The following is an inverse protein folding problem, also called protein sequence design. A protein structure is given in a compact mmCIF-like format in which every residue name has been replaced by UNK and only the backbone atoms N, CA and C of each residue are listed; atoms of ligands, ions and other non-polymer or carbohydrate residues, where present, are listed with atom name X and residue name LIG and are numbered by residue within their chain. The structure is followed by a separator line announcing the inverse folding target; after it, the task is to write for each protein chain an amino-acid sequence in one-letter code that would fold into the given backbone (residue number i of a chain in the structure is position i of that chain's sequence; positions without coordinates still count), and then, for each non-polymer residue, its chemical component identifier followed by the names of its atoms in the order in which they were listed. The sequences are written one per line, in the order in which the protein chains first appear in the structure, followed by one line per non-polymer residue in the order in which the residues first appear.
data_IF_650912869856
#
_entry.id   IF_650912869856
#
_cell.length_a   1.000
_cell.length_b   1.000
_cell.length_c   1.000
_cell.angle_alpha   90.00
_cell.angle_beta   90.00
_cell.angle_gamma   90.00
#
_symmetry.space_group_name_H-M   'P 1'
#
loop_
_entity.id
_entity.type
_entity.pdbx_description
1 polymer ?
#
# COMPACT_ATOMS: atom_id res chain seq x y z
N UNK A 1 15.81 23.72 16.08
CA UNK A 1 16.98 24.10 17.50
C UNK A 1 16.80 22.70 17.97
N UNK A 2 17.71 22.57 18.53
CA UNK A 2 18.70 21.29 19.25
C UNK A 2 18.90 21.96 20.43
N UNK A 3 17.80 21.70 21.88
CA UNK A 3 18.02 22.22 23.10
C UNK A 3 18.15 20.67 24.16
N UNK A 4 18.62 20.63 25.17
CA UNK A 4 18.46 19.55 26.39
C UNK A 4 17.55 19.93 27.49
N UNK A 5 16.40 19.22 27.83
CA UNK A 5 15.68 18.94 28.96
C UNK A 5 16.01 19.57 30.17
N UNK A 6 15.24 19.10 30.68
CA UNK A 6 15.97 19.15 32.55
C UNK A 6 16.17 17.87 32.95
N UNK A 7 16.42 16.90 31.86
CA UNK A 7 16.86 15.44 32.61
C UNK A 7 18.03 15.41 31.42
N UNK A 8 18.70 16.12 31.09
CA UNK A 8 20.15 15.90 29.92
C UNK A 8 19.16 15.19 28.60
N UNK A 9 18.37 14.91 28.38
CA UNK A 9 17.35 14.50 26.93
C UNK A 9 17.72 15.51 25.84
N UNK A 10 18.20 15.37 24.84
CA UNK A 10 17.80 16.03 23.16
C UNK A 10 17.14 16.30 23.16
N UNK A 11 16.29 17.48 22.94
CA UNK A 11 14.88 17.76 22.31
C UNK A 11 15.29 18.56 20.80
N UNK A 12 14.33 18.20 19.79
CA UNK A 12 14.23 19.03 18.72
C UNK A 12 13.26 19.98 18.56
N UNK A 13 12.95 20.96 18.34
CA UNK A 13 12.23 22.08 17.87
C UNK A 13 12.38 22.67 16.81
N UNK A 14 11.08 22.52 16.10
CA UNK A 14 10.73 23.29 14.08
C UNK A 14 9.88 24.32 14.42
N UNK A 15 10.05 25.50 14.11
CA UNK A 15 8.98 26.75 14.20
C UNK A 15 8.86 26.60 12.58
N UNK A 16 7.70 27.52 12.14
CA UNK A 16 6.79 28.25 11.15
C UNK A 16 8.04 29.47 10.82
N UNK A 17 7.54 29.70 9.60
CA UNK A 17 7.91 31.01 9.30
C UNK A 17 6.91 31.92 10.11
N UNK A 18 6.14 32.38 11.09
CA UNK A 18 5.90 32.56 12.21
C UNK A 18 6.18 32.76 13.67
N UNK A 19 7.26 32.02 13.87
CA UNK A 19 7.60 31.76 14.99
C UNK A 19 7.04 30.64 15.69
N UNK A 20 6.13 30.29 15.43
CA UNK A 20 4.98 29.25 15.70
C UNK A 20 5.81 27.31 15.70
N UNK A 21 6.26 27.19 17.13
CA UNK A 21 6.29 25.56 17.08
C UNK A 21 5.58 24.47 16.70
N UNK A 22 6.10 24.17 15.09
CA UNK A 22 5.29 23.18 14.31
C UNK A 22 5.62 21.78 14.84
N UNK A 23 6.86 21.41 15.43
CA UNK A 23 7.16 20.01 15.39
C UNK A 23 8.10 19.85 16.93
N UNK A 24 7.79 19.25 17.72
CA UNK A 24 8.54 18.99 18.90
C UNK A 24 9.02 17.15 19.00
N UNK A 25 10.49 17.07 19.16
CA UNK A 25 11.26 15.76 18.55
C UNK A 25 10.56 15.15 17.88
N UNK A 26 10.59 15.86 16.03
CA UNK A 26 10.04 14.89 14.78
C UNK A 26 8.79 14.58 15.26
N UNK A 27 7.84 14.88 16.48
CA UNK A 27 6.31 14.81 15.91
C UNK A 27 6.03 16.43 15.68
N UNK A 28 4.56 16.29 15.26
CA UNK A 28 3.82 17.12 14.65
C UNK A 28 2.80 17.81 15.88
N UNK A 29 3.25 19.11 16.44
CA UNK A 29 2.38 20.10 17.73
C UNK A 29 0.66 19.87 17.01
N UNK A 30 0.27 20.07 15.75
CA UNK A 30 -0.78 19.80 15.29
C UNK A 30 -1.23 18.28 15.05
N UNK A 31 -0.46 17.14 15.69
CA UNK A 31 -1.17 15.60 15.90
C UNK A 31 -0.88 15.22 14.51
N UNK A 32 -0.49 15.65 13.04
CA UNK A 32 0.16 15.24 12.18
C UNK A 32 0.40 16.61 10.97
N UNK A 33 1.58 16.21 10.36
CA UNK A 33 1.79 16.99 8.76
C UNK A 33 0.65 16.88 7.87
N UNK A 34 -0.52 16.34 7.74
CA UNK A 34 -1.22 16.36 7.37
C UNK A 34 -2.48 16.59 8.13
N UNK A 35 -4.18 17.13 7.75
CA UNK A 35 -4.95 16.79 8.34
C UNK A 35 -5.75 16.31 7.53
N UNK A 36 -5.91 16.11 6.38
CA UNK A 36 -6.81 15.30 5.61
C UNK A 36 -5.56 14.20 4.81
N UNK A 37 -6.65 12.99 4.57
CA UNK A 37 -5.77 11.97 3.60
C UNK A 37 -7.26 10.92 2.68
N UNK A 38 -6.83 11.55 1.22
CA UNK A 38 -7.21 10.70 0.32
C UNK A 38 -6.84 9.67 0.03
N UNK A 39 -7.47 8.40 -0.53
CA UNK A 39 -6.95 7.20 -0.59
C UNK A 39 -7.53 6.86 -1.94
N UNK A 40 -7.07 6.76 -2.82
CA UNK A 40 -7.11 6.38 -4.24
C UNK A 40 -6.83 4.51 -4.20
N UNK A 41 -8.12 3.67 -4.24
CA UNK A 41 -7.91 2.52 -4.75
C UNK A 41 -7.70 2.09 -6.19
N UNK A 42 -7.04 1.98 -6.93
CA UNK A 42 -6.26 1.97 -8.06
C UNK A 42 -7.10 0.70 -8.58
N UNK A 43 -7.28 -0.68 -7.81
CA UNK A 43 -7.31 -1.53 -8.22
C UNK A 43 -8.60 -2.41 -6.86
N UNK A 44 -9.48 -3.21 -8.08
CA UNK A 44 -10.17 -4.27 -6.58
C UNK A 44 -9.44 -5.33 -6.96
N UNK A 45 -8.26 -5.79 -6.37
CA UNK A 45 -7.05 -6.50 -5.76
C UNK A 45 -7.59 -6.22 -4.04
N UNK A 46 -7.42 -7.75 -3.94
CA UNK A 46 -7.98 -7.98 -2.11
C UNK A 46 -6.57 -7.16 -1.28
N UNK A 47 -5.78 -7.82 -1.37
CA UNK A 47 -4.85 -6.71 -0.86
C UNK A 47 -4.63 -5.26 -1.48
N UNK A 48 -5.07 -4.67 -2.74
CA UNK A 48 -5.13 -2.97 -2.19
C UNK A 48 -6.36 -2.74 -1.49
N UNK A 49 -7.51 -3.11 -1.58
CA UNK A 49 -8.60 -2.84 -0.77
C UNK A 49 -8.24 -3.12 0.36
N UNK A 50 -7.64 -3.98 1.32
CA UNK A 50 -6.88 -4.07 2.31
C UNK A 50 -6.28 -3.05 2.83
N UNK A 51 -5.28 -2.25 1.92
CA UNK A 51 -4.67 -2.03 2.60
C UNK A 51 -4.83 -0.23 2.29
N UNK A 52 -5.94 -0.24 1.15
CA UNK A 52 -7.10 1.62 1.41
C UNK A 52 -7.74 1.44 2.59
N UNK A 53 -8.15 0.19 3.28
CA UNK A 53 -8.77 0.33 4.32
C UNK A 53 -7.87 0.56 5.37
N UNK A 54 -6.78 0.34 5.28
CA UNK A 54 -5.86 0.28 6.53
C UNK A 54 -5.26 1.74 6.73
N UNK A 55 -5.29 1.90 5.34
CA UNK A 55 -5.12 3.40 5.41
C UNK A 55 -5.82 4.35 6.25
N UNK A 56 -6.83 4.51 5.84
CA UNK A 56 -7.97 4.95 6.32
C UNK A 56 -8.52 4.92 7.89
N UNK A 57 -8.38 3.50 7.96
CA UNK A 57 -8.59 2.94 9.96
C UNK A 57 -7.80 3.75 10.51
N UNK A 58 -6.58 4.37 10.15
CA UNK A 58 -5.65 5.17 11.01
C UNK A 58 -6.41 6.42 11.30
N UNK A 59 -7.05 6.91 10.46
CA UNK A 59 -7.73 8.18 10.54
C UNK A 59 -8.85 8.08 9.93
N UNK A 60 -10.00 7.80 10.80
CA UNK A 60 -11.27 7.42 9.51
C UNK A 60 -11.89 8.78 9.75
N UNK A 61 -11.98 9.38 10.87
CA UNK A 61 -12.83 11.03 10.56
C UNK A 61 -12.10 12.20 9.94
N UNK A 62 -10.79 11.67 9.15
CA UNK A 62 -10.14 12.89 8.20
C UNK A 62 -9.29 11.46 7.15
N UNK A 63 -10.25 10.92 6.67
CA UNK A 63 -9.80 10.18 5.59
C UNK A 63 -10.68 10.05 4.87
N UNK A 64 -11.08 9.56 3.25
CA UNK A 64 -11.36 9.23 2.34
C UNK A 64 -10.59 8.05 1.31
N UNK A 65 -11.62 7.37 1.39
CA UNK A 65 -11.58 6.16 0.30
C UNK A 65 -12.54 6.79 -1.05
N UNK A 66 -11.06 7.23 -2.06
CA UNK A 66 -12.13 7.02 -3.41
C UNK A 66 -11.45 6.02 -4.44
N UNK A 67 -12.15 5.75 -6.23
CA UNK A 67 -11.91 4.98 -6.87
C UNK A 67 -12.17 5.84 -8.29
N UNK A 68 -11.50 5.38 -9.14
CA UNK A 68 -12.15 5.80 -10.97
C UNK A 68 -12.65 4.93 -11.63
N UNK A 69 -13.70 5.19 -12.12
CA UNK A 69 -14.57 3.90 -12.45
C UNK A 69 -13.89 4.09 -13.95
N UNK A 70 -14.59 2.94 -14.38
CA UNK A 70 -13.96 2.69 -16.01
C UNK A 70 -14.44 3.65 -16.92
N UNK A 71 -15.16 5.21 -16.60
CA UNK A 71 -15.13 6.06 -17.79
C UNK A 71 -14.53 7.19 -17.02
N UNK A 72 -13.69 6.98 -16.14
CA UNK A 72 -12.72 7.76 -15.15
C UNK A 72 -13.48 9.29 -14.32
N UNK A 73 -14.59 8.76 -13.93
CA UNK A 73 -14.80 9.51 -12.81
C UNK A 73 -14.68 9.23 -11.63
N UNK A 74 -14.64 9.84 -10.73
CA UNK A 74 -14.21 9.88 -9.51
C UNK A 74 -15.42 8.94 -8.47
N UNK A 75 -15.55 8.45 -8.22
CA UNK A 75 -16.55 7.73 -7.15
C UNK A 75 -15.76 7.58 -5.84
N UNK A 76 -16.56 7.69 -4.35
CA UNK A 76 -16.29 7.95 -3.15
C UNK A 76 -17.02 6.06 -2.76
N UNK A 77 -15.76 5.56 -1.77
CA UNK A 77 -15.86 4.09 -1.52
C UNK A 77 -16.52 4.17 0.43
N UNK A 78 -15.57 5.19 0.54
CA UNK A 78 -15.96 5.18 2.06
C UNK A 78 -15.18 6.45 2.59
N UNK A 79 -16.36 7.24 3.30
CA UNK A 79 -16.20 8.28 4.11
C UNK A 79 -16.82 9.42 3.66
N UNK A 80 -18.03 9.36 2.55
CA UNK A 80 -19.06 10.51 2.01
C UNK A 80 -18.94 11.73 2.77
N UNK A 81 -19.41 11.68 3.85
CA UNK A 81 -19.67 12.84 4.88
C UNK A 81 -18.15 13.54 5.42
N UNK A 82 -17.36 13.01 4.46
CA UNK A 82 -16.05 13.52 5.01
C UNK A 82 -15.41 14.55 3.73
N UNK A 83 -15.59 16.05 3.97
CA UNK A 83 -15.05 17.03 3.13
C UNK A 83 -13.33 16.64 3.46
N UNK A 84 -12.19 16.36 3.07
CA UNK A 84 -11.09 17.18 3.17
C UNK A 84 -10.59 18.64 3.10
N UNK A 85 -9.88 19.12 4.08
CA UNK A 85 -9.34 20.32 4.51
C UNK A 85 -7.83 20.13 5.15
N UNK A 86 -7.64 21.76 5.04
CA UNK A 86 -6.19 21.62 5.67
C UNK A 86 -5.13 21.30 4.10
N UNK A 87 -4.06 21.00 5.47
CA UNK A 87 -2.58 20.17 4.38
C UNK A 87 -3.26 18.04 4.16
N UNK A 88 -3.41 18.27 2.94
CA UNK A 88 -3.84 17.67 2.58
C UNK A 88 -2.80 15.91 2.22
N UNK A 89 -2.70 14.76 2.06
CA UNK A 89 -2.14 13.52 1.23
C UNK A 89 -2.95 13.31 0.82
N UNK A 90 -2.67 12.49 -0.57
CA UNK A 90 -3.18 11.43 -1.47
C UNK A 90 -2.33 10.42 -1.33
N UNK A 91 -2.98 9.53 -1.52
CA UNK A 91 -2.14 8.26 -1.61
C UNK A 91 -2.55 6.75 -2.78
N UNK A 92 -2.12 7.15 -4.10
CA UNK A 92 -2.40 5.90 -4.77
C UNK A 92 -1.83 4.89 -4.57
N UNK A 93 -2.64 3.74 -4.42
CA UNK A 93 -2.64 2.07 -3.87
C UNK A 93 -2.42 1.37 -4.69
N UNK A 94 -1.44 0.82 -5.24
CA UNK A 94 -2.11 -0.39 -6.31
C UNK A 94 -0.43 -1.29 -5.92
N UNK A 95 -0.70 -2.88 -6.95
CA UNK A 95 0.94 -2.90 -6.66
C UNK A 95 2.01 -1.57 -7.89
N UNK A 96 2.79 -1.89 -7.60
CA UNK A 96 4.00 -1.72 -8.53
C UNK A 96 4.15 -1.59 -10.05
N UNK A 97 3.62 -2.78 -9.96
CA UNK A 97 3.41 -3.07 -11.89
C UNK A 97 2.37 -2.59 -12.58
N UNK A 98 1.14 -2.40 -11.70
CA UNK A 98 0.10 -1.97 -11.77
C UNK A 98 0.17 -0.19 -12.52
N UNK A 99 0.74 0.37 -11.20
CA UNK A 99 0.70 1.52 -11.16
C UNK A 99 1.60 2.50 -12.76
N UNK A 100 2.48 1.45 -13.18
CA UNK A 100 4.13 1.27 -13.74
C UNK A 100 2.89 1.42 -15.32
N UNK A 101 2.15 0.25 -15.26
CA UNK A 101 1.42 -0.27 -16.44
C UNK A 101 0.44 1.31 -16.41
N UNK A 102 -0.69 1.40 -15.79
CA UNK A 102 -1.38 2.93 -16.18
C UNK A 102 -0.23 4.02 -16.64
N UNK A 103 0.40 4.24 -15.85
CA UNK A 103 1.80 5.15 -16.23
C UNK A 103 2.04 6.46 -15.60
N UNK A 104 2.43 7.29 -15.87
CA UNK A 104 2.53 8.84 -15.24
C UNK A 104 1.69 9.33 -15.69
N UNK A 105 1.21 10.04 -17.17
CA UNK A 105 0.42 10.69 -17.52
C UNK A 105 -1.31 10.29 -16.70
N UNK A 106 -1.88 9.08 -17.16
CA UNK A 106 -3.31 8.68 -16.52
C UNK A 106 -2.84 9.05 -15.02
N UNK A 107 -1.79 8.99 -14.35
CA UNK A 107 -1.38 9.26 -12.70
C UNK A 107 -1.50 10.50 -12.58
N UNK A 108 -1.33 11.35 -13.61
CA UNK A 108 -1.10 12.94 -13.78
C UNK A 108 -2.49 13.35 -14.00
N UNK A 109 -3.34 12.89 -15.27
CA UNK A 109 -5.06 13.03 -14.62
C UNK A 109 -5.80 12.83 -14.14
N UNK A 110 -5.69 11.63 -13.06
CA UNK A 110 -5.98 11.53 -12.18
C UNK A 110 -6.14 12.51 -10.73
N UNK A 111 -4.66 13.03 -10.65
CA UNK A 111 -4.08 14.10 -9.95
C UNK A 111 -4.51 15.52 -10.03
N UNK A 112 -4.97 15.99 -11.49
CA UNK A 112 -5.61 17.25 -11.87
C UNK A 112 -6.98 16.78 -11.54
N UNK A 113 -7.80 15.67 -11.89
CA UNK A 113 -9.45 15.67 -11.29
C UNK A 113 -9.36 15.69 -9.50
N UNK A 114 -8.38 15.37 -9.23
CA UNK A 114 -8.48 15.36 -7.35
C UNK A 114 -7.84 16.75 -7.23
N UNK A 115 -7.39 17.07 -7.76
CA UNK A 115 -7.17 18.97 -7.46
C UNK A 115 -8.35 19.79 -8.09
N UNK A 116 -9.06 19.06 -8.80
CA UNK A 116 -9.98 19.94 -9.11
C UNK A 116 -11.02 19.73 -8.24
N UNK A 117 -11.60 18.15 -7.76
CA UNK A 117 -12.24 18.14 -7.05
C UNK A 117 -12.20 18.59 -5.36
N UNK A 118 -10.93 18.33 -5.18
CA UNK A 118 -10.89 18.44 -3.56
C UNK A 118 -9.93 19.76 -3.47
N UNK A 119 -9.49 20.33 -4.26
CA UNK A 119 -8.53 21.92 -3.90
C UNK A 119 -9.44 22.90 -3.90
N UNK A 120 -8.69 23.89 -2.97
CA UNK A 120 -9.35 24.87 -2.87
C UNK A 120 -8.73 26.10 -1.74
N UNK A 121 -9.16 27.35 -1.26
CA UNK A 121 -8.94 27.59 -0.23
C UNK A 121 -8.18 26.94 1.15
N UNK A 122 -9.20 26.32 1.85
CA UNK A 122 -9.05 25.73 2.62
C UNK A 122 -8.12 24.16 2.41
N UNK A 123 -8.27 23.81 1.47
CA UNK A 123 -7.47 22.30 1.05
C UNK A 123 -6.80 22.47 0.02
N UNK A 124 -5.70 22.00 0.53
CA UNK A 124 -4.04 22.03 -0.44
C UNK A 124 -3.43 20.90 -0.06
N UNK A 125 -3.41 20.17 -1.62
CA UNK A 125 -2.87 19.16 -1.62
C UNK A 125 -0.89 19.22 -1.73
N UNK A 126 -0.60 18.81 -0.57
CA UNK A 126 0.65 18.88 -0.18
C UNK A 126 1.69 17.64 -0.35
N UNK A 127 0.93 16.52 -0.55
CA UNK A 127 1.69 15.41 -0.88
C UNK A 127 0.62 14.61 -1.35
N UNK A 128 1.35 13.91 -2.75
CA UNK A 128 0.85 12.73 -3.81
C UNK A 128 1.91 11.47 -3.32
N UNK A 129 1.81 9.86 -3.02
CA UNK A 129 2.50 9.06 -3.14
C UNK A 129 1.61 7.85 -3.43
N UNK A 130 3.08 7.33 -4.40
CA UNK A 130 2.86 6.06 -4.58
C UNK A 130 2.89 4.80 -3.71
N UNK A 131 1.95 4.65 -3.49
CA UNK A 131 2.09 3.20 -2.75
C UNK A 131 2.25 2.27 -3.20
N UNK A 132 3.02 1.15 -3.51
CA UNK A 132 3.86 0.14 -4.48
C UNK A 132 4.78 -0.10 -4.01
N UNK A 133 5.14 -1.14 -4.26
CA UNK A 133 6.68 -1.70 -4.51
C UNK A 133 7.34 -1.21 -5.81
N UNK A 134 8.64 -1.06 -5.62
CA UNK A 134 9.75 -0.08 -6.81
C UNK A 134 8.75 0.83 -7.88
N UNK A 135 8.41 2.07 -7.24
CA UNK A 135 7.61 2.93 -7.64
C UNK A 135 8.84 4.08 -8.81
N UNK A 136 9.89 3.82 -7.72
CA UNK A 136 10.65 4.26 -8.39
C UNK A 136 12.51 3.95 -8.28
N UNK A 137 13.16 4.34 -8.63
CA UNK A 137 14.83 3.55 -9.03
C UNK A 137 15.83 4.16 -9.84
N UNK A 138 16.92 3.43 -10.28
CA UNK A 138 17.28 3.23 -11.17
C UNK A 138 17.06 2.93 -12.27
N UNK A 139 16.22 1.64 -12.36
CA UNK A 139 15.30 0.89 -13.65
C UNK A 139 14.06 1.37 -13.45
N UNK A 140 13.50 2.00 -12.66
CA UNK A 140 12.29 2.00 -12.26
C UNK A 140 11.91 3.84 -12.19
N UNK A 141 11.09 4.37 -13.37
CA UNK A 141 11.55 6.13 -13.53
C UNK A 141 9.84 6.76 -13.31
N UNK A 142 9.12 5.74 -12.78
CA UNK A 142 7.51 6.11 -13.10
C UNK A 142 7.21 7.29 -12.22
N UNK A 143 8.05 7.62 -10.44
CA UNK A 143 7.39 8.52 -9.89
C UNK A 143 8.08 10.08 -10.76
N UNK A 144 9.41 9.83 -11.11
CA UNK A 144 9.84 11.16 -11.48
C UNK A 144 9.14 11.74 -13.17
N UNK A 145 8.35 10.84 -13.65
CA UNK A 145 7.95 10.87 -14.74
C UNK A 145 6.56 11.75 -14.65
N UNK A 146 5.60 10.83 -13.26
CA UNK A 146 4.62 11.35 -12.48
C UNK A 146 4.51 12.77 -12.39
N UNK A 147 5.90 13.33 -11.27
CA UNK A 147 6.23 14.51 -11.00
C UNK A 147 6.30 15.53 -12.19
N UNK A 148 7.02 15.24 -13.08
CA UNK A 148 6.69 15.77 -14.71
C UNK A 148 5.62 16.20 -15.06
N UNK A 149 4.50 15.36 -15.22
CA UNK A 149 3.36 15.67 -16.05
C UNK A 149 2.57 16.51 -14.67
N UNK A 150 2.65 16.15 -13.93
CA UNK A 150 2.13 17.06 -12.58
C UNK A 150 2.45 18.01 -12.52
N UNK A 151 3.27 18.33 -12.60
CA UNK A 151 3.91 19.82 -12.28
C UNK A 151 4.01 20.56 -13.82
N UNK A 152 3.89 19.91 -14.62
CA UNK A 152 3.38 20.63 -16.33
C UNK A 152 2.00 20.78 -16.43
N UNK A 153 1.52 19.95 -16.16
CA UNK A 153 0.29 19.79 -16.84
C UNK A 153 -0.79 20.22 -16.01
N UNK A 154 -0.64 20.66 -14.32
CA UNK A 154 -1.68 20.92 -13.29
C UNK A 154 -0.26 21.96 -12.33
N UNK A 155 -0.46 23.45 -12.73
CA UNK A 155 0.18 24.65 -11.77
C UNK A 155 0.50 24.56 -10.39
N UNK A 156 -1.17 24.52 -10.48
CA UNK A 156 -1.72 24.28 -8.72
C UNK A 156 -1.09 23.22 -8.24
N UNK A 157 -0.49 22.48 -8.61
CA UNK A 157 0.28 21.26 -7.57
C UNK A 157 1.78 21.86 -7.77
N UNK A 158 2.27 22.40 -8.27
CA UNK A 158 3.72 22.88 -8.10
C UNK A 158 4.32 22.78 -6.45
N UNK A 159 3.38 23.10 -5.40
CA UNK A 159 3.69 23.21 -4.64
C UNK A 159 3.21 21.95 -3.27
N UNK A 160 3.01 20.56 -4.32
CA UNK A 160 2.88 19.47 -4.03
C UNK A 160 4.18 18.16 -3.59
N UNK A 161 4.31 17.73 -3.16
CA UNK A 161 5.63 16.85 -3.18
C UNK A 161 5.21 15.02 -3.75
N UNK A 162 5.61 14.72 -4.83
CA UNK A 162 5.78 13.57 -5.05
C UNK A 162 6.44 12.26 -4.83
N UNK A 163 5.78 11.82 -3.92
CA UNK A 163 6.63 10.30 -3.34
C UNK A 163 6.72 8.96 -3.98
N UNK A 164 7.41 8.47 -4.16
CA UNK A 164 7.98 6.91 -4.81
C UNK A 164 8.89 6.74 -3.72
N UNK A 165 9.08 4.78 -3.95
CA UNK A 165 9.56 4.05 -3.95
C UNK A 165 10.43 3.13 -4.07
N UNK A 166 11.36 2.92 -3.77
CA UNK A 166 12.69 1.25 -4.64
C UNK A 166 12.40 0.51 -3.16
N UNK A 167 12.36 -1.07 -3.85
CA UNK A 167 12.22 -1.91 -3.03
C UNK A 167 10.74 -2.65 -2.85
N UNK A 168 10.63 -3.46 -1.87
CA UNK A 168 8.81 -3.78 -1.65
C UNK A 168 7.87 -3.13 -0.25
N UNK A 169 7.01 -2.85 -0.74
CA UNK A 169 6.03 -1.94 0.24
C UNK A 169 5.08 -2.82 0.17
N UNK A 170 4.50 -2.95 2.07
CA UNK A 170 3.30 -3.34 2.72
C UNK A 170 2.78 -2.12 3.30
N UNK A 171 1.37 -2.40 3.29
CA UNK A 171 0.38 -1.33 4.48
C UNK A 171 0.40 -2.80 5.50
N UNK A 172 0.96 -2.43 6.80
CA UNK A 172 0.43 -3.14 7.83
C UNK A 172 -1.26 -2.59 8.15
N UNK A 173 -2.14 -4.15 9.36
CA UNK A 173 -2.99 -3.72 8.99
C UNK A 173 -3.41 -2.11 10.31
N UNK A 174 -2.10 -1.93 10.86
CA UNK A 174 -2.08 -0.19 11.67
C UNK A 174 -2.11 0.86 10.60
N UNK A 175 -2.23 0.60 9.40
CA UNK A 175 -2.21 1.67 8.55
C UNK A 175 -0.99 2.06 8.46
N UNK A 176 0.02 1.66 8.82
CA UNK A 176 2.13 2.27 9.05
C UNK A 176 2.43 1.13 7.40
N UNK A 177 3.37 1.55 7.05
CA UNK A 177 4.21 1.21 5.48
C UNK A 177 5.33 0.85 5.95
N UNK A 178 5.77 -0.37 5.98
CA UNK A 178 7.32 -1.35 6.04
C UNK A 178 7.78 -1.87 5.02
N UNK A 179 9.22 -1.53 4.17
CA UNK A 179 9.56 -1.94 3.81
C UNK A 179 10.47 -2.36 3.33
N UNK A 180 11.08 -3.38 2.49
CA UNK A 180 12.30 -4.36 2.33
C UNK A 180 13.47 -3.84 3.11
N UNK A 181 14.37 -4.49 3.75
CA UNK A 181 15.73 -3.69 4.21
C UNK A 181 16.32 -3.24 2.83
N UNK A 182 17.03 -1.69 2.91
CA UNK A 182 18.01 -0.97 1.52
C UNK A 182 16.97 -0.44 1.00
N UNK A 183 15.12 -1.01 0.89
CA UNK A 183 14.30 0.55 0.20
C UNK A 183 14.62 1.60 0.63
N UNK A 184 14.19 2.31 -0.73
CA UNK A 184 14.36 4.07 0.08
C UNK A 184 13.29 4.46 -0.33
N UNK A 185 12.77 5.72 -0.33
CA UNK A 185 11.72 6.52 -0.07
C UNK A 185 12.27 8.25 -0.66
N UNK A 186 12.04 8.58 -2.10
CA UNK A 186 12.14 9.69 -2.87
C UNK A 186 11.06 10.46 -3.36
N UNK A 187 11.05 12.15 -2.58
CA UNK A 187 10.71 12.76 -2.50
C UNK A 187 11.06 13.79 -4.19
N UNK A 188 10.06 13.88 -5.21
CA UNK A 188 10.27 15.15 -5.71
C UNK A 188 9.14 16.25 -6.01
N UNK A 189 9.87 17.24 -5.84
CA UNK A 189 9.44 18.98 -5.69
C UNK A 189 9.80 19.82 -6.43
N UNK A 190 8.70 20.88 -6.89
CA UNK A 190 9.01 22.02 -7.73
C UNK A 190 10.00 22.81 -7.01
N UNK A 191 10.95 23.34 -7.36
CA UNK A 191 12.07 24.44 -7.26
C UNK A 191 11.82 25.69 -8.14
N UNK A 192 11.14 26.42 -7.75
CA UNK A 192 10.34 27.69 -8.34
C UNK A 192 11.60 28.53 -8.65
N UNK A 193 12.61 29.10 -8.08
CA UNK A 193 14.02 29.79 -8.01
C UNK A 193 14.59 28.80 -9.23
N UNK A 194 14.53 27.22 -9.47
CA UNK A 194 15.41 26.95 -10.66
C UNK A 194 14.50 26.39 -11.85
N UNK A 195 13.53 26.59 -11.73
CA UNK A 195 12.45 26.87 -12.98
C UNK A 195 12.24 25.11 -13.08
N UNK A 196 12.39 24.26 -12.14
CA UNK A 196 12.25 22.93 -12.50
C UNK A 196 12.60 22.24 -11.44
N UNK A 197 12.36 20.15 -11.37
CA UNK A 197 11.86 19.30 -10.44
C UNK A 197 13.39 19.26 -9.67
N UNK A 198 13.40 19.06 -8.22
CA UNK A 198 14.33 18.54 -7.55
C UNK A 198 14.12 17.12 -6.90
N UNK A 199 15.08 16.81 -6.55
CA UNK A 199 14.88 15.26 -5.52
C UNK A 199 15.65 15.14 -4.20
N UNK A 200 15.30 14.54 -3.51
CA UNK A 200 15.93 14.03 -2.11
C UNK A 200 15.79 12.37 -1.83
N UNK A 201 16.11 11.65 -1.51
CA UNK A 201 16.09 10.64 -0.87
C UNK A 201 16.34 10.48 1.01
N UNK A 202 15.21 9.91 1.19
CA UNK A 202 15.32 9.91 2.67
C UNK A 202 14.88 8.41 3.07
N UNK A 203 15.79 7.96 4.24
CA UNK A 203 15.28 6.74 4.87
C UNK A 203 14.18 6.43 5.32
N UNK A 204 13.92 5.02 5.58
CA UNK A 204 12.52 5.33 5.84
C UNK A 204 12.67 4.50 7.35
N UNK A 205 11.92 4.90 8.08
CA UNK A 205 11.30 4.78 9.32
C UNK A 205 10.83 3.07 9.97
N UNK A 206 10.47 2.67 8.89
CA UNK A 206 10.30 1.36 9.17
C UNK A 206 10.43 0.08 8.32
N UNK A 207 11.50 -0.44 8.17
CA UNK A 207 11.89 -1.64 7.68
C UNK A 207 12.16 -3.31 8.14
N UNK A 208 11.94 -4.38 7.45
CA UNK A 208 12.26 -5.71 7.37
C UNK A 208 12.89 -6.61 6.24
N UNK A 209 13.35 -7.17 6.76
CA UNK A 209 14.08 -8.09 5.91
C UNK A 209 12.76 -9.07 5.52
N UNK A 210 11.77 -9.32 5.94
CA UNK A 210 10.60 -9.98 5.35
C UNK A 210 9.58 -9.37 5.64
N UNK A 211 8.60 -9.44 4.67
CA UNK A 211 7.30 -8.41 4.62
C UNK A 211 6.42 -9.25 4.96
N UNK A 212 5.35 -9.95 5.32
CA UNK A 212 4.32 -10.11 5.50
C UNK A 212 3.19 -10.99 4.17
N UNK A 213 3.18 -12.24 4.35
CA UNK A 213 2.41 -12.47 3.50
C UNK A 213 1.05 -12.02 3.19
N UNK A 214 1.10 -11.08 2.16
CA UNK A 214 -0.67 -10.78 2.04
C UNK A 214 -1.22 -12.27 1.23
N UNK A 215 -0.68 -13.27 0.74
CA UNK A 215 -1.93 -14.31 0.08
C UNK A 215 -1.83 -14.90 1.46
N UNK A 216 -1.83 -14.23 2.88
CA UNK A 216 -2.15 -15.27 4.58
C UNK A 216 -0.94 -16.09 4.46
N UNK A 217 -1.53 -16.68 5.95
CA UNK A 217 -0.54 -17.26 6.57
C UNK A 217 -0.78 -19.16 6.47
N UNK A 218 -0.45 -19.23 4.91
CA UNK A 218 -0.21 -20.56 4.28
C UNK A 218 0.90 -21.68 5.65
N UNK A 219 1.53 -21.28 6.04
CA UNK A 219 2.42 -21.67 7.44
C UNK A 219 1.03 -22.08 8.09
N UNK A 220 0.26 -21.40 9.07
CA UNK A 220 -0.45 -22.13 9.92
C UNK A 220 -2.12 -22.57 9.18
N UNK A 221 -2.33 -22.64 8.14
CA UNK A 221 -2.71 -23.49 6.92
C UNK A 221 -2.02 -25.08 7.38
N UNK A 222 -1.13 -24.84 6.54
CA UNK A 222 -0.06 -26.29 6.41
C UNK A 222 0.19 -27.06 8.09
N UNK A 223 0.50 -25.95 8.68
CA UNK A 223 1.00 -26.48 10.45
C UNK A 223 -0.42 -27.03 11.31
N UNK A 224 -1.72 -26.60 10.43
CA UNK A 224 -3.14 -27.47 11.03
C UNK A 224 -3.48 -28.61 9.77
N UNK A 225 -2.55 -28.80 8.63
CA UNK A 225 -3.20 -29.73 8.04
C UNK A 225 -1.79 -31.09 8.22
N UNK A 226 -0.63 -30.05 8.93
CA UNK A 226 0.75 -31.21 9.87
C UNK A 226 -0.08 -31.96 10.99
N UNK A 227 -0.61 -31.36 11.47
CA UNK A 227 -1.49 -32.06 12.77
C UNK A 227 -2.60 -32.87 12.56
N UNK A 228 -3.64 -32.16 11.63
CA UNK A 228 -4.37 -33.42 10.76
C UNK A 228 -3.58 -35.07 10.54
N UNK A 229 -2.63 -34.70 10.09
CA UNK A 229 -1.85 -36.15 9.16
C UNK A 229 -1.56 -36.64 10.01
N UNK A 230 -1.24 -36.49 11.71
CA UNK A 230 -1.00 -36.85 12.58
C UNK A 230 -2.01 -38.05 13.19
N UNK A 231 -2.97 -37.45 12.70
CA UNK A 231 -4.16 -38.28 13.90
C UNK A 231 -4.88 -39.64 12.48
N UNK A 232 -4.53 -40.58 13.60
CA UNK A 232 -4.74 -41.98 13.41
C UNK A 232 -5.86 -42.89 14.30
N UNK A 233 -6.99 -44.15 13.63
CA UNK A 233 -6.66 -44.35 12.41
C UNK A 233 -6.90 -43.23 11.11
N UNK A 234 -6.44 -43.00 10.08
CA UNK A 234 -6.90 -42.63 8.70
C UNK A 234 -6.84 -43.35 7.51
N UNK A 235 -7.87 -42.94 6.51
CA UNK A 235 -8.13 -43.62 5.54
C UNK A 235 -7.27 -43.06 4.45
N UNK A 236 -6.36 -43.93 3.07
CA UNK A 236 -5.65 -43.36 2.39
C UNK A 236 -6.09 -42.53 1.12
N UNK A 237 -7.27 -42.28 1.46
CA UNK A 237 -7.76 -41.15 0.60
C UNK A 237 -7.73 -39.90 1.00
N UNK A 238 -8.37 -40.14 2.78
CA UNK A 238 -7.69 -38.74 3.33
C UNK A 238 -6.36 -38.26 3.61
N UNK A 239 -5.74 -39.34 3.99
CA UNK A 239 -3.98 -38.96 3.81
C UNK A 239 -4.04 -38.37 2.49
N UNK A 240 -4.11 -38.79 1.31
CA UNK A 240 -3.72 -38.23 0.30
C UNK A 240 -3.79 -37.01 -0.15
N UNK A 241 -5.06 -36.48 -0.01
CA UNK A 241 -5.70 -35.12 0.18
C UNK A 241 -5.11 -34.14 1.05
N UNK A 242 -4.68 -34.87 2.22
CA UNK A 242 -4.02 -33.56 2.93
C UNK A 242 -2.68 -33.43 2.56
N UNK A 243 -1.94 -34.70 1.80
CA UNK A 243 -0.65 -34.64 1.49
C UNK A 243 -1.07 -33.55 0.41
N UNK A 244 -1.69 -33.85 -0.66
CA UNK A 244 -1.51 -32.97 -1.62
C UNK A 244 -1.66 -31.44 -1.42
N UNK A 245 -2.36 -31.08 -0.53
CA UNK A 245 -3.27 -29.63 -0.16
C UNK A 245 -2.02 -29.33 0.17
N UNK A 246 -1.31 -29.72 1.67
CA UNK A 246 -0.22 -29.19 1.78
C UNK A 246 1.35 -28.76 0.74
N UNK A 247 1.51 -29.96 0.00
CA UNK A 247 2.34 -29.62 -1.08
C UNK A 247 2.09 -28.33 -1.62
N UNK A 248 0.95 -27.95 -2.10
CA UNK A 248 0.44 -27.24 -2.92
C UNK A 248 0.19 -25.85 -2.21
N UNK A 249 -0.41 -25.49 -1.06
CA UNK A 249 0.31 -24.57 -0.24
C UNK A 249 1.39 -24.31 -0.29
N UNK A 250 2.37 -25.35 0.18
CA UNK A 250 3.99 -24.83 0.65
C UNK A 250 4.31 -24.67 -0.95
N UNK A 251 4.39 -24.75 -1.95
CA UNK A 251 4.51 -24.49 -3.38
C UNK A 251 3.87 -23.49 -4.04
N UNK A 252 2.95 -23.10 -3.34
CA UNK A 252 2.61 -21.74 -3.66
C UNK A 252 3.02 -20.71 -2.67
N UNK A 253 3.70 -20.51 -1.39
CA UNK A 253 4.12 -19.80 -0.48
C UNK A 253 5.66 -19.94 -0.84
N UNK A 254 6.58 -21.14 -1.66
CA UNK A 254 7.67 -20.82 -1.94
C UNK A 254 7.65 -20.02 -3.33
N UNK A 255 7.12 -20.26 -3.83
CA UNK A 255 6.78 -19.22 -5.16
C UNK A 255 6.46 -17.60 -5.09
N UNK A 256 5.44 -17.89 -3.93
CA UNK A 256 5.39 -16.36 -3.68
C UNK A 256 6.65 -15.88 -3.25
N UNK A 257 7.17 -16.18 -2.12
CA UNK A 257 8.33 -15.92 -1.39
C UNK A 257 9.72 -15.90 -2.87
N UNK A 258 10.20 -16.70 -3.75
CA UNK A 258 11.08 -16.69 -4.34
C UNK A 258 11.10 -15.58 -6.05
N UNK A 259 9.41 -15.75 -6.28
CA UNK A 259 9.47 -14.97 -7.43
C UNK A 259 8.07 -14.62 -7.74
N UNK A 260 7.77 -12.86 -6.61
CA UNK A 260 6.31 -12.61 -6.45
C UNK A 260 5.76 -11.54 -7.67
N UNK A 261 6.30 -11.63 -8.55
CA UNK A 261 5.97 -11.07 -10.25
C UNK A 261 4.99 -12.45 -10.67
N UNK A 262 5.32 -13.24 -10.45
CA UNK A 262 4.36 -14.20 -10.91
C UNK A 262 2.83 -14.97 -10.65
N UNK A 263 2.34 -13.59 -10.47
CA UNK A 263 0.85 -13.56 -9.93
C UNK A 263 -0.24 -14.17 -11.07
N UNK A 264 -0.22 -14.65 -11.90
CA UNK A 264 -0.59 -15.26 -12.70
C UNK A 264 -0.60 -16.73 -12.92
N UNK A 265 0.58 -16.85 -12.73
CA UNK A 265 1.35 -18.53 -12.65
C UNK A 265 0.33 -18.85 -11.04
N UNK A 266 0.48 -18.36 -10.08
CA UNK A 266 0.40 -18.39 -8.99
C UNK A 266 -1.51 -18.58 -8.55
N UNK A 267 -2.25 -17.37 -9.53
CA UNK A 267 -3.42 -17.39 -9.74
C UNK A 267 -4.16 -18.80 -10.32
N UNK A 268 -3.46 -19.20 -11.52
CA UNK A 268 -3.01 -20.68 -12.43
C UNK A 268 -3.29 -21.84 -11.47
N UNK A 269 -2.55 -21.83 -10.42
CA UNK A 269 -1.84 -22.83 -9.39
C UNK A 269 -2.92 -23.00 -8.14
N UNK A 270 -3.44 -21.63 -7.86
CA UNK A 270 -4.69 -21.50 -7.39
C UNK A 270 -6.27 -22.39 -7.49
N UNK A 271 -6.14 -21.86 -9.31
CA UNK A 271 -7.38 -22.16 -10.08
C UNK A 271 -7.31 -23.80 -10.13
N UNK A 272 -6.46 -24.01 -10.74
CA UNK A 272 -5.71 -25.31 -10.76
C UNK A 272 -6.31 -26.35 -9.47
N UNK A 273 -5.63 -25.94 -7.81
CA UNK A 273 -5.78 -26.57 -7.22
C UNK A 273 -7.14 -26.65 -6.66
N UNK A 274 -7.77 -25.03 -6.49
CA UNK A 274 -9.27 -25.09 -6.11
C UNK A 274 -10.28 -26.24 -6.63
N UNK A 275 -9.52 -26.65 -8.19
CA UNK A 275 -10.33 -27.39 -9.06
C UNK A 275 -10.31 -28.66 -8.89
N UNK A 276 -8.35 -29.30 -8.31
CA UNK A 276 -8.30 -30.69 -7.74
C UNK A 276 -9.57 -30.38 -6.37
N UNK A 277 -9.38 -29.63 -5.83
CA UNK A 277 -9.75 -30.00 -4.40
C UNK A 277 -11.13 -29.96 -4.29
N UNK A 278 -12.16 -29.37 -5.38
CA UNK A 278 -13.41 -29.64 -6.04
C UNK A 278 -13.84 -30.75 -6.59
N UNK A 279 -12.94 -31.03 -7.33
CA UNK A 279 -13.49 -32.80 -8.03
C UNK A 279 -13.10 -33.83 -7.05
N UNK A 280 -12.01 -33.14 -6.10
CA UNK A 280 -12.04 -34.32 -4.92
C UNK A 280 -13.49 -34.48 -4.19
N UNK A 281 -13.79 -33.42 -3.65
CA UNK A 281 -14.74 -32.94 -2.88
C UNK A 281 -16.22 -33.49 -3.74
N UNK A 282 -16.54 -33.35 -5.09
CA UNK A 282 -17.32 -34.03 -5.97
C UNK A 282 -17.48 -35.08 -6.11
N UNK A 283 -16.29 -36.13 -6.22
CA UNK A 283 -16.20 -37.27 -6.45
C UNK A 283 -16.38 -38.00 -5.39
N UNK A 284 -16.04 -37.98 -3.92
CA UNK A 284 -16.55 -38.01 -2.72
C UNK A 284 -17.40 -37.46 -1.60
N UNK A 285 -18.08 -37.32 -2.74
CA UNK A 285 -19.52 -36.50 -1.72
C UNK A 285 -20.37 -37.94 -0.36
N UNK A 286 -20.14 -39.14 -1.01
CA UNK A 286 -20.68 -40.36 0.36
C UNK A 286 -19.73 -39.59 2.21
N UNK A 287 -18.38 -38.95 1.43
CA UNK A 287 -17.91 -38.72 3.14
C UNK A 287 -18.23 -37.66 3.65
N UNK A 288 -18.97 -37.06 3.33
CA UNK A 288 -19.57 -36.03 3.59
C UNK A 288 -19.95 -36.55 5.12
N UNK A 289 -19.51 -36.61 6.55
CA UNK A 289 -20.42 -37.18 7.60
C UNK A 289 -21.91 -36.94 7.71
N UNK A 290 -22.53 -37.99 7.73
CA UNK A 290 -23.55 -37.93 8.18
C UNK A 290 -23.93 -36.67 9.47
N UNK A 291 -24.60 -35.58 9.44
CA UNK A 291 -24.86 -34.98 10.96
C UNK A 291 -25.26 -36.07 11.60
N UNK A 292 -24.82 -36.32 13.02
CA UNK A 292 -25.59 -37.27 14.19
C UNK A 292 -24.72 -35.76 15.12
#
# INVERSE_FOLDING_TARGET
VYSYDKNGKVESKVYDNNGVLVKYNGQHLDGTRYKSNIIVQNSDNATVVEAANALFNKRPNTSVIVKFDQNGNLVTLKGEAYTPTGGTRVNFVDHGANLSQEGAQSLADKARILQQTYGNSDTKIKRMALVGCDTDGVNQSLTRHFAHAVYNDTPALKQTEITGRTGQVQVNADGTKTMTTGGTKTIYSWNSSRGGITQRTETIKRYSDSLENPLGKFDDQIKEIDALLKITPMSESTKKILTDTRNAFSGINYIYQTTPGSVEYIMGLMEKHELELKAYLDEHKDTQVKES
#
